data_IF_914915009097
#
_entry.id   IF_914915009097
#
_cell.length_a   1.000
_cell.length_b   1.000
_cell.length_c   1.000
_cell.angle_alpha   90.00
_cell.angle_beta   90.00
_cell.angle_gamma   90.00
#
_symmetry.space_group_name_H-M   'P 1'
#
loop_
_entity.id
_entity.type
_entity.pdbx_description
1 polymer ?
#
# COMPACT_ATOMS: atom_id res chain seq x y z
N UNK A 1 37.84 -37.28 55.90
CA UNK A 1 38.40 -36.21 56.66
C UNK A 1 37.99 -34.74 55.94
N UNK A 2 37.23 -33.88 56.52
CA UNK A 2 36.70 -32.82 55.63
C UNK A 2 35.76 -32.83 54.49
N UNK A 3 34.26 -31.95 55.37
CA UNK A 3 33.28 -31.96 54.75
C UNK A 3 32.77 -30.24 54.32
N UNK A 4 32.30 -30.30 53.09
CA UNK A 4 31.70 -28.81 52.68
C UNK A 4 30.71 -29.39 51.16
N UNK A 5 29.22 -29.43 51.27
CA UNK A 5 28.08 -28.86 51.23
C UNK A 5 28.40 -27.82 50.18
N UNK A 6 27.27 -27.68 49.32
CA UNK A 6 26.15 -27.84 49.14
C UNK A 6 25.39 -26.99 48.68
N UNK A 7 24.19 -27.61 47.53
CA UNK A 7 22.93 -26.52 46.94
C UNK A 7 22.51 -26.98 45.59
N UNK A 8 21.64 -28.04 45.69
CA UNK A 8 20.26 -27.82 45.09
C UNK A 8 19.53 -26.49 45.06
N UNK A 9 19.13 -25.65 44.10
CA UNK A 9 17.90 -24.78 43.88
C UNK A 9 18.18 -24.75 41.89
N UNK A 10 17.23 -24.37 41.21
CA UNK A 10 15.45 -24.78 41.61
C UNK A 10 15.02 -24.14 39.85
N UNK A 11 14.14 -25.39 39.85
CA UNK A 11 13.22 -24.41 38.33
C UNK A 11 12.53 -23.98 38.31
N UNK A 12 12.08 -22.70 37.49
CA UNK A 12 11.43 -21.67 37.55
C UNK A 12 11.34 -20.81 36.36
N UNK A 13 9.90 -21.03 36.68
CA UNK A 13 8.81 -20.89 35.21
C UNK A 13 8.29 -19.86 35.66
N UNK A 14 8.30 -19.12 34.16
CA UNK A 14 7.55 -17.71 33.79
C UNK A 14 7.03 -17.37 32.40
N UNK A 15 5.86 -17.63 32.51
CA UNK A 15 4.81 -17.20 32.17
C UNK A 15 4.38 -15.52 32.04
N UNK A 16 3.55 -15.13 31.05
CA UNK A 16 3.87 -13.89 30.64
C UNK A 16 3.18 -12.98 30.68
N UNK A 17 3.66 -11.55 30.38
CA UNK A 17 3.74 -9.95 31.10
C UNK A 17 1.74 -9.38 30.49
N UNK A 18 1.39 -9.85 31.55
CA UNK A 18 -0.03 -8.57 31.08
C UNK A 18 -0.14 -7.69 32.33
N UNK A 19 -0.07 -6.36 32.33
CA UNK A 19 -0.88 -5.30 33.33
C UNK A 19 -1.03 -4.13 32.76
N UNK A 20 -2.06 -3.60 32.79
CA UNK A 20 -3.11 -3.18 33.43
C UNK A 20 -2.75 -1.89 33.56
N UNK A 21 -3.58 -0.67 32.69
CA UNK A 21 -3.88 0.38 33.09
C UNK A 21 -4.36 0.72 34.19
N UNK A 22 -4.28 1.28 35.26
CA UNK A 22 -5.45 1.62 36.22
C UNK A 22 -6.27 2.83 35.53
N UNK A 23 -7.67 2.51 35.97
CA UNK A 23 -8.68 3.89 35.82
C UNK A 23 -8.56 4.10 37.18
N UNK A 24 -8.76 5.20 37.54
CA UNK A 24 -8.62 5.98 39.14
C UNK A 24 -10.15 6.79 39.04
N UNK A 25 -11.12 6.02 39.47
CA UNK A 25 -12.48 6.82 39.91
C UNK A 25 -12.57 7.67 40.67
N UNK A 26 -12.51 8.92 40.56
CA UNK A 26 -12.73 10.05 41.81
C UNK A 26 -14.26 10.25 41.92
N UNK A 27 -15.45 9.81 42.54
CA UNK A 27 -16.57 10.19 43.21
C UNK A 27 -16.38 11.38 43.96
N UNK A 28 -17.11 12.70 44.17
CA UNK A 28 -17.53 13.51 44.79
C UNK A 28 -18.35 14.49 44.79
N UNK A 29 -19.73 13.96 44.83
CA UNK A 29 -20.91 15.40 45.23
C UNK A 29 -20.81 15.81 46.74
N UNK A 30 -20.60 17.09 46.78
CA UNK A 30 -22.07 17.06 47.85
C UNK A 30 -23.19 18.58 47.23
N UNK A 31 -24.61 18.25 47.68
CA UNK A 31 -25.66 18.74 47.65
C UNK A 31 -25.91 20.18 48.04
N UNK A 32 -27.08 20.72 47.54
CA UNK A 32 -27.80 21.69 48.03
C UNK A 32 -28.10 23.18 47.69
N UNK A 33 -28.98 23.67 46.98
CA UNK A 33 -30.22 24.62 47.58
C UNK A 33 -29.97 26.20 46.89
N UNK A 34 -31.73 25.99 46.33
CA UNK A 34 -31.89 27.59 45.94
C UNK A 34 -31.73 28.92 45.51
N UNK A 35 -32.62 29.35 44.60
CA UNK A 35 -34.08 29.32 44.06
C UNK A 35 -34.35 30.49 42.96
N UNK A 36 -35.71 30.49 42.21
CA UNK A 36 -36.32 31.27 41.75
C UNK A 36 -35.45 32.59 40.74
N UNK A 37 -35.98 33.04 39.67
CA UNK A 37 -37.43 33.29 38.98
C UNK A 37 -37.20 33.45 37.89
N UNK A 38 -37.81 33.25 36.29
CA UNK A 38 -39.22 34.13 35.94
C UNK A 38 -39.35 35.01 34.99
N UNK A 39 -39.59 34.65 34.12
CA UNK A 39 -39.64 35.96 32.85
C UNK A 39 -39.97 35.28 31.26
N UNK A 40 -40.96 35.17 30.97
CA UNK A 40 -41.23 34.97 29.19
C UNK A 40 -41.58 36.04 28.48
N UNK A 41 -41.58 35.75 27.45
CA UNK A 41 -41.51 36.74 26.32
C UNK A 41 -42.61 37.61 25.77
N UNK A 42 -42.91 38.60 25.22
CA UNK A 42 -44.17 39.00 23.72
C UNK A 42 -43.41 39.37 22.78
N UNK A 43 -44.26 39.36 21.63
CA UNK A 43 -45.28 38.62 21.10
C UNK A 43 -44.88 39.49 19.67
N UNK A 44 -45.34 38.41 18.31
CA UNK A 44 -45.84 39.20 17.37
C UNK A 44 -47.24 39.76 16.94
N UNK A 45 -47.60 40.60 16.09
CA UNK A 45 -48.62 40.76 15.51
C UNK A 45 -49.01 41.94 15.04
N UNK A 46 -49.77 42.13 13.56
CA UNK A 46 -49.73 42.72 12.44
C UNK A 46 -51.27 43.65 12.11
N UNK A 47 -51.30 43.89 11.06
CA UNK A 47 -52.57 44.35 10.96
C UNK A 47 -52.97 45.53 10.24
N UNK A 48 -53.37 45.52 8.36
CA UNK A 48 -54.35 45.92 7.34
C UNK A 48 -54.44 47.87 7.36
N UNK A 49 -54.53 47.71 5.97
CA UNK A 49 -55.40 48.46 4.78
C UNK A 49 -54.89 49.91 4.63
N UNK A 50 -55.97 50.22 3.64
CA UNK A 50 -55.89 50.17 2.17
C UNK A 50 -55.54 51.61 1.52
N UNK A 51 -55.71 51.53 0.05
CA UNK A 51 -56.66 52.06 -1.09
C UNK A 51 -54.67 53.44 -1.59
N UNK A 52 -54.57 53.82 -3.06
CA UNK A 52 -55.09 54.12 -4.29
C UNK A 52 -54.56 54.02 -5.47
N UNK A 53 -54.92 53.58 -6.76
CA UNK A 53 -54.82 54.04 -7.86
C UNK A 53 -53.70 53.63 -8.87
N UNK A 54 -53.79 53.26 -10.12
CA UNK A 54 -53.44 53.52 -11.33
C UNK A 54 -52.11 54.42 -11.62
N UNK A 55 -51.58 53.27 -12.29
CA UNK A 55 -50.73 53.76 -14.07
C UNK A 55 -50.22 53.06 -14.58
N UNK A 56 -50.65 52.52 -16.24
CA UNK A 56 -50.04 52.03 -17.22
C UNK A 56 -48.72 52.22 -17.47
N UNK A 57 -47.51 50.75 -17.44
CA UNK A 57 -46.31 51.07 -17.86
C UNK A 57 -45.59 50.10 -18.01
N UNK A 58 -45.43 49.60 -19.31
CA UNK A 58 -44.35 48.11 -20.07
C UNK A 58 -43.59 47.06 -19.11
N UNK A 59 -44.10 46.09 -19.31
CA UNK A 59 -43.63 45.07 -18.40
C UNK A 59 -42.11 44.59 -19.35
N UNK A 60 -40.84 45.07 -19.01
CA UNK A 60 -39.90 44.16 -19.16
C UNK A 60 -39.68 43.43 -18.00
N UNK A 61 -39.65 42.19 -18.27
CA UNK A 61 -39.43 40.75 -17.46
C UNK A 61 -37.83 41.01 -16.55
N UNK A 62 -37.84 41.56 -15.03
CA UNK A 62 -36.41 41.53 -14.60
C UNK A 62 -36.05 40.13 -14.65
N UNK A 63 -35.20 39.37 -15.52
CA UNK A 63 -34.76 38.16 -14.64
C UNK A 63 -33.87 38.19 -13.05
N UNK A 64 -34.78 37.09 -12.71
CA UNK A 64 -33.99 37.11 -10.88
C UNK A 64 -33.01 36.75 -11.07
N UNK A 65 -32.22 37.52 -9.08
CA UNK A 65 -31.11 37.29 -9.37
C UNK A 65 -30.34 35.67 -9.51
N UNK A 66 -31.10 34.75 -9.34
CA UNK A 66 -31.28 33.05 -9.56
C UNK A 66 -30.73 32.88 -11.07
N UNK A 67 -31.42 33.63 -11.99
CA UNK A 67 -31.61 33.62 -13.30
C UNK A 67 -30.33 33.74 -13.66
N UNK A 68 -30.07 35.11 -13.81
CA UNK A 68 -28.26 35.79 -13.76
C UNK A 68 -27.60 34.70 -13.36
N UNK A 69 -27.90 34.38 -12.37
CA UNK A 69 -26.15 33.28 -11.76
C UNK A 69 -26.16 31.91 -12.70
N UNK A 70 -27.23 31.46 -13.39
CA UNK A 70 -27.65 30.77 -14.58
C UNK A 70 -26.88 31.01 -15.73
N UNK A 71 -27.44 31.53 -16.42
CA UNK A 71 -27.29 32.91 -17.61
C UNK A 71 -25.50 32.67 -17.47
N UNK A 72 -25.04 33.26 -16.40
CA UNK A 72 -23.55 33.58 -16.28
C UNK A 72 -22.68 32.24 -15.99
N UNK A 73 -22.92 31.37 -15.86
CA UNK A 73 -22.30 30.12 -15.70
C UNK A 73 -22.20 29.38 -16.79
N UNK A 74 -24.01 29.37 -17.70
CA UNK A 74 -23.63 28.72 -18.86
C UNK A 74 -22.89 29.60 -20.04
N UNK A 75 -22.64 31.03 -19.67
CA UNK A 75 -21.60 31.68 -20.73
C UNK A 75 -19.72 31.56 -20.24
N UNK A 76 -19.92 31.07 -19.33
CA UNK A 76 -18.90 30.83 -18.70
C UNK A 76 -17.92 29.56 -19.03
N UNK A 77 -18.99 28.65 -19.53
CA UNK A 77 -18.76 26.82 -19.55
C UNK A 77 -18.52 26.93 -21.17
N UNK A 78 -19.17 28.18 -22.01
CA UNK A 78 -19.27 28.06 -23.66
C UNK A 78 -18.05 28.69 -24.09
N UNK A 79 -17.11 29.89 -22.91
CA UNK A 79 -16.28 30.61 -23.33
C UNK A 79 -14.65 29.51 -22.91
N UNK A 80 -14.79 29.07 -21.74
CA UNK A 80 -13.84 28.00 -21.69
C UNK A 80 -13.71 26.85 -22.32
N UNK A 81 -15.18 26.20 -23.09
CA UNK A 81 -14.63 25.57 -24.34
C UNK A 81 -14.47 25.87 -25.62
N UNK A 82 -14.73 26.84 -25.61
CA UNK A 82 -13.89 27.58 -26.82
C UNK A 82 -12.13 28.20 -26.65
N UNK A 83 -12.10 28.67 -25.93
CA UNK A 83 -10.78 28.65 -25.68
C UNK A 83 -9.78 27.50 -25.21
N UNK A 84 -9.79 26.54 -24.74
CA UNK A 84 -9.12 24.71 -24.16
C UNK A 84 -9.16 24.24 -26.18
N UNK A 85 -10.17 24.81 -27.00
CA UNK A 85 -10.21 23.96 -28.36
C UNK A 85 -8.98 24.76 -29.24
N UNK A 86 -8.94 26.35 -29.14
CA UNK A 86 -8.14 26.91 -30.28
C UNK A 86 -6.68 27.01 -29.34
N UNK A 87 -6.48 26.41 -28.18
CA UNK A 87 -4.82 26.47 -28.07
C UNK A 87 -4.51 25.32 -28.03
N UNK A 88 -5.16 23.71 -28.30
CA UNK A 88 -4.24 22.72 -27.81
C UNK A 88 -3.23 22.12 -29.93
N UNK A 89 -3.96 23.32 -30.48
CA UNK A 89 -3.24 23.00 -31.99
C UNK A 89 -2.13 23.98 -32.34
N UNK A 90 -1.75 24.97 -31.59
CA UNK A 90 -0.55 25.92 -31.84
C UNK A 90 0.70 25.56 -30.99
N UNK A 91 0.68 24.69 -29.88
CA UNK A 91 1.88 24.43 -28.93
C UNK A 91 2.52 23.41 -28.99
N UNK A 92 1.57 22.30 -29.66
CA UNK A 92 2.63 20.94 -30.26
C UNK A 92 3.40 20.81 -31.20
N UNK A 93 3.37 22.01 -32.25
CA UNK A 93 4.35 21.73 -33.39
C UNK A 93 5.62 22.51 -32.66
N UNK A 94 5.65 23.83 -32.20
CA UNK A 94 6.96 24.80 -31.77
C UNK A 94 7.88 24.13 -30.89
N UNK A 95 7.18 22.69 -29.55
CA UNK A 95 7.86 22.13 -28.62
C UNK A 95 9.00 20.83 -29.11
N UNK A 96 9.30 20.42 -30.48
CA UNK A 96 9.74 19.39 -30.87
C UNK A 96 10.96 19.95 -32.08
N UNK A 97 11.39 21.15 -31.85
CA UNK A 97 12.35 21.62 -32.67
C UNK A 97 13.17 21.98 -32.32
N UNK A 98 13.62 22.25 -30.92
CA UNK A 98 14.64 23.05 -30.32
C UNK A 98 15.45 21.84 -28.63
N UNK A 99 15.77 20.33 -28.74
CA UNK A 99 16.72 19.44 -28.81
C UNK A 99 17.39 18.74 -29.38
N UNK A 100 18.24 19.29 -30.29
CA UNK A 100 19.24 18.38 -30.79
C UNK A 100 20.24 19.16 -30.83
N UNK A 101 21.24 19.18 -29.05
CA UNK A 101 22.61 19.62 -28.45
C UNK A 101 22.98 18.13 -28.64
N UNK A 102 23.74 18.05 -29.63
CA UNK A 102 25.32 16.72 -29.28
C UNK A 102 25.71 16.86 -28.17
N UNK A 103 25.60 15.82 -27.37
CA UNK A 103 26.67 15.62 -26.50
C UNK A 103 27.94 14.65 -27.03
N UNK A 104 28.93 15.09 -26.83
CA UNK A 104 30.31 14.22 -27.15
C UNK A 104 30.39 13.02 -26.41
N UNK A 105 30.55 12.14 -27.25
CA UNK A 105 30.97 10.82 -26.72
C UNK A 105 32.28 10.65 -26.38
N UNK A 106 32.43 10.20 -24.52
CA UNK A 106 33.33 9.38 -24.27
C UNK A 106 33.59 7.96 -24.20
N UNK A 107 34.36 7.00 -24.50
CA UNK A 107 34.24 5.88 -24.21
C UNK A 107 34.53 5.39 -22.77
N UNK A 108 33.34 5.36 -21.93
CA UNK A 108 33.82 4.10 -20.48
C UNK A 108 32.25 3.36 -20.84
N UNK A 109 33.32 2.02 -21.44
CA UNK A 109 31.69 1.06 -21.17
C UNK A 109 31.90 0.33 -20.19
N UNK A 110 30.80 0.42 -19.34
CA UNK A 110 29.58 0.59 -18.35
C UNK A 110 29.21 -1.02 -18.71
N UNK A 111 29.76 -1.83 -18.19
CA UNK A 111 29.09 -3.24 -18.61
C UNK A 111 27.55 -3.73 -18.21
N UNK A 112 26.66 -3.44 -19.42
CA UNK A 112 25.25 -3.35 -19.38
C UNK A 112 25.09 -5.17 -18.58
N UNK A 113 24.67 -4.70 -17.12
CA UNK A 113 24.36 -5.93 -16.96
C UNK A 113 22.17 -6.04 -16.42
N UNK A 114 21.86 -6.36 -17.77
CA UNK A 114 20.55 -6.35 -17.71
C UNK A 114 20.09 -7.24 -16.52
N UNK A 115 19.36 -7.08 -16.63
CA UNK A 115 17.94 -8.05 -15.36
C UNK A 115 18.00 -9.43 -15.41
N UNK A 116 17.67 -10.66 -14.65
CA UNK A 116 18.01 -12.18 -15.24
C UNK A 116 16.42 -11.85 -16.08
N UNK A 117 16.38 -12.90 -16.73
CA UNK A 117 15.44 -13.17 -17.43
C UNK A 117 14.21 -13.74 -16.65
N UNK A 118 13.23 -13.69 -17.10
CA UNK A 118 12.22 -14.77 -16.05
C UNK A 118 11.28 -14.87 -17.24
N UNK A 119 11.13 -16.70 -17.39
CA UNK A 119 10.21 -17.35 -17.73
C UNK A 119 9.46 -18.16 -17.59
N UNK A 120 9.52 -18.17 -15.77
CA UNK A 120 8.57 -19.10 -14.75
C UNK A 120 9.40 -19.28 -13.25
N UNK A 121 8.24 -18.86 -12.60
CA UNK A 121 8.66 -19.42 -10.97
C UNK A 121 9.58 -20.70 -10.64
N UNK A 122 9.34 -21.58 -11.16
CA UNK A 122 9.73 -22.68 -11.31
C UNK A 122 11.12 -23.39 -11.30
N UNK A 123 11.71 -22.53 -12.48
CA UNK A 123 12.87 -22.86 -13.43
C UNK A 123 14.19 -22.34 -12.08
N UNK A 124 14.26 -21.21 -11.36
CA UNK A 124 14.88 -20.43 -10.85
C UNK A 124 15.68 -21.29 -9.45
N UNK A 125 15.05 -22.13 -8.89
CA UNK A 125 15.46 -22.40 -7.45
C UNK A 125 14.98 -21.71 -6.78
N UNK A 126 13.96 -20.99 -6.97
CA UNK A 126 13.24 -20.21 -5.65
C UNK A 126 11.58 -20.02 -5.73
N UNK A 127 11.28 -21.34 -6.60
CA UNK A 127 9.87 -21.46 -6.93
C UNK A 127 9.59 -23.16 -6.48
N UNK A 128 8.28 -23.59 -5.78
CA UNK A 128 7.71 -24.85 -5.82
C UNK A 128 6.34 -24.82 -6.28
N UNK A 129 5.87 -25.89 -6.30
CA UNK A 129 4.55 -25.80 -6.97
C UNK A 129 3.62 -27.02 -5.76
N UNK A 130 2.46 -26.26 -5.38
CA UNK A 130 1.70 -26.65 -4.62
C UNK A 130 1.14 -28.21 -5.28
N UNK A 131 0.99 -29.37 -4.95
CA UNK A 131 0.19 -30.35 -5.76
C UNK A 131 -1.14 -30.77 -4.91
N UNK A 132 -1.44 -30.25 -3.95
CA UNK A 132 -2.87 -29.99 -3.57
C UNK A 132 -2.84 -28.96 -2.32
N UNK A 133 -4.16 -28.46 -1.45
CA UNK A 133 -4.16 -27.29 -0.98
C UNK A 133 -3.78 -28.25 0.73
N UNK A 134 -3.20 -29.15 0.96
CA UNK A 134 -2.55 -29.73 1.96
C UNK A 134 -1.67 -29.37 2.03
N UNK A 135 -0.62 -30.11 0.55
CA UNK A 135 0.74 -29.77 0.53
C UNK A 135 0.90 -28.06 0.58
N UNK A 136 -0.06 -27.59 0.02
CA UNK A 136 -0.06 -26.02 0.10
C UNK A 136 0.25 -25.33 1.70
N UNK A 137 -1.10 -25.76 2.73
CA UNK A 137 -1.07 -25.31 4.05
C UNK A 137 0.56 -25.76 4.35
N UNK A 138 0.42 -26.99 4.40
CA UNK A 138 2.04 -27.37 4.83
C UNK A 138 3.56 -27.01 4.59
N UNK A 139 3.41 -25.85 3.05
CA UNK A 139 4.27 -25.40 2.78
C UNK A 139 4.72 -24.55 3.37
N UNK A 140 3.26 -23.84 3.81
CA UNK A 140 2.89 -22.34 4.37
C UNK A 140 3.49 -22.72 6.26
N UNK A 141 3.24 -23.74 6.60
CA UNK A 141 3.87 -24.22 7.84
C UNK A 141 4.92 -24.27 8.09
N UNK A 142 5.78 -25.15 7.42
CA UNK A 142 7.13 -25.41 7.02
C UNK A 142 7.90 -23.98 6.95
N UNK A 143 7.18 -23.01 6.36
CA UNK A 143 8.28 -21.59 6.18
C UNK A 143 7.94 -20.87 7.78
N UNK A 144 6.55 -20.82 8.43
CA UNK A 144 6.63 -20.30 9.22
C UNK A 144 7.37 -20.59 10.49
N UNK A 145 7.28 -22.14 10.86
CA UNK A 145 8.17 -22.90 11.32
C UNK A 145 9.31 -23.14 11.23
N UNK A 146 10.05 -22.30 10.13
CA UNK A 146 11.68 -22.34 10.03
C UNK A 146 12.45 -21.77 11.32
N UNK A 147 12.50 -21.20 11.67
CA UNK A 147 12.92 -20.90 13.02
C UNK A 147 12.36 -19.53 13.29
N UNK A 148 12.42 -19.41 14.76
CA UNK A 148 11.68 -18.58 15.88
C UNK A 148 11.86 -17.54 15.46
N UNK A 149 12.99 -17.10 15.08
CA UNK A 149 12.99 -15.59 15.51
C UNK A 149 13.10 -14.79 13.77
N UNK A 150 12.47 -15.51 12.39
CA UNK A 150 12.17 -15.11 11.49
C UNK A 150 10.74 -14.55 10.76
N UNK A 151 10.57 -13.77 10.45
CA UNK A 151 9.98 -12.68 9.67
C UNK A 151 9.15 -12.60 8.15
N UNK A 152 8.32 -13.21 8.12
CA UNK A 152 7.97 -13.61 6.61
C UNK A 152 6.69 -12.51 6.39
N UNK A 153 7.33 -11.78 5.35
CA UNK A 153 6.09 -11.13 4.33
C UNK A 153 5.52 -11.87 3.48
N UNK A 154 3.80 -11.55 3.32
CA UNK A 154 3.50 -12.67 2.55
C UNK A 154 2.50 -11.88 1.56
N UNK A 155 2.42 -12.06 0.19
CA UNK A 155 1.82 -11.52 -1.18
C UNK A 155 1.72 -12.53 -1.85
N UNK A 156 0.08 -12.55 -2.30
CA UNK A 156 -0.37 -13.19 -3.23
C UNK A 156 -0.71 -12.00 -4.47
N UNK A 157 -0.26 -13.25 -5.86
CA UNK A 157 -0.77 -12.88 -7.42
C UNK A 157 -1.89 -13.97 -7.95
N UNK A 158 -2.74 -13.67 -8.57
CA UNK A 158 -3.84 -14.43 -9.34
C UNK A 158 -3.10 -15.24 -10.11
N UNK A 159 -2.14 -14.43 -10.65
CA UNK A 159 -1.67 -15.62 -12.11
C UNK A 159 -0.15 -15.46 -11.49
N UNK A 160 0.55 -16.76 -11.56
CA UNK A 160 1.93 -16.81 -11.98
C UNK A 160 3.29 -16.27 -12.96
N UNK A 161 2.59 -16.17 -13.97
CA UNK A 161 3.07 -15.47 -15.13
C UNK A 161 3.86 -14.02 -14.85
N UNK A 162 3.34 -13.42 -14.01
CA UNK A 162 3.19 -12.23 -13.61
C UNK A 162 4.76 -11.86 -12.93
N UNK A 163 5.80 -11.28 -12.96
CA UNK A 163 7.20 -10.96 -12.04
C UNK A 163 6.36 -10.47 -10.70
N UNK A 164 6.98 -10.23 -9.98
CA UNK A 164 6.71 -9.60 -9.06
C UNK A 164 7.41 -7.83 -9.28
N UNK A 165 6.73 -6.74 -9.20
CA UNK A 165 7.62 -5.74 -9.24
C UNK A 165 6.31 -4.18 -9.00
N UNK A 166 6.69 -3.44 -8.44
CA UNK A 166 5.92 -2.64 -8.17
C UNK A 166 5.14 -1.88 -9.02
N UNK A 167 4.32 -1.43 -9.11
CA UNK A 167 3.08 -0.43 -9.92
C UNK A 167 3.85 0.59 -11.09
N UNK A 168 4.75 1.63 -10.30
CA UNK A 168 5.47 2.38 -10.43
C UNK A 168 6.36 1.70 -11.83
N UNK A 169 7.02 0.74 -11.14
CA UNK A 169 8.33 -0.02 -11.45
C UNK A 169 7.30 -0.65 -13.11
N UNK A 170 6.52 -1.29 -12.68
CA UNK A 170 5.43 -1.66 -14.26
C UNK A 170 5.50 -0.64 -15.38
N UNK A 171 5.35 0.49 -14.72
CA UNK A 171 4.97 2.03 -15.40
C UNK A 171 6.19 2.36 -16.34
N UNK A 172 7.23 2.34 -15.20
CA UNK A 172 8.66 2.74 -16.21
C UNK A 172 8.94 2.13 -17.13
N UNK A 173 9.17 0.53 -16.49
CA UNK A 173 9.32 -0.54 -17.76
C UNK A 173 8.91 -0.83 -19.21
N UNK A 174 7.78 0.17 -19.12
CA UNK A 174 7.12 -0.03 -20.44
C UNK A 174 7.37 1.09 -21.22
N UNK A 175 7.81 2.11 -20.99
CA UNK A 175 8.45 3.38 -21.19
C UNK A 175 9.82 3.72 -21.44
N UNK A 176 10.61 2.62 -20.92
CA UNK A 176 12.12 2.36 -20.70
C UNK A 176 12.50 0.90 -21.38
N UNK A 177 13.56 0.61 -21.95
CA UNK A 177 14.10 -1.06 -21.54
C UNK A 177 14.77 -1.12 -20.45
N UNK A 178 15.10 -0.41 -19.59
CA UNK A 178 16.11 -0.07 -18.36
C UNK A 178 15.80 0.95 -17.43
N UNK A 179 15.07 0.18 -16.07
CA UNK A 179 14.76 1.00 -15.24
C UNK A 179 15.76 1.26 -14.20
N UNK A 180 15.90 2.87 -13.70
CA UNK A 180 17.03 2.84 -12.86
C UNK A 180 16.46 3.73 -11.60
N UNK A 181 17.07 3.61 -10.24
CA UNK A 181 16.85 4.70 -9.47
C UNK A 181 16.35 5.82 -9.59
N UNK A 182 17.50 6.24 -10.54
CA UNK A 182 17.35 7.96 -11.16
C UNK A 182 16.02 8.16 -11.75
N UNK A 183 15.49 7.33 -12.71
CA UNK A 183 14.46 7.63 -13.80
C UNK A 183 13.44 7.20 -12.65
N UNK A 184 13.52 6.11 -11.94
CA UNK A 184 12.36 5.85 -11.10
C UNK A 184 12.05 6.81 -9.98
N UNK A 185 12.78 7.20 -9.23
CA UNK A 185 12.78 8.68 -8.04
C UNK A 185 12.19 9.57 -9.10
N UNK A 186 12.80 10.14 -10.13
CA UNK A 186 12.33 11.00 -11.03
C UNK A 186 10.57 11.30 -11.13
N UNK A 187 10.31 10.16 -11.36
CA UNK A 187 8.73 10.22 -11.68
C UNK A 187 7.75 9.80 -10.54
N UNK A 188 8.57 9.27 -9.58
CA UNK A 188 7.75 9.06 -8.08
C UNK A 188 7.66 10.67 -7.82
N UNK A 189 8.94 11.34 -7.63
CA UNK A 189 9.16 12.97 -7.45
C UNK A 189 7.53 13.84 -7.77
N UNK A 190 7.67 13.37 -9.42
CA UNK A 190 6.27 14.27 -10.03
C UNK A 190 5.12 13.63 -9.47
N UNK A 191 4.90 12.46 -9.41
CA UNK A 191 3.44 11.92 -8.86
C UNK A 191 3.14 12.66 -7.49
N UNK A 192 4.18 12.67 -6.52
CA UNK A 192 4.06 13.18 -5.18
C UNK A 192 4.05 14.69 -5.79
N UNK A 193 4.77 15.52 -6.20
CA UNK A 193 4.35 16.85 -6.43
C UNK A 193 2.61 17.12 -6.52
N UNK A 194 2.35 16.36 -7.89
CA UNK A 194 1.11 16.60 -8.67
C UNK A 194 0.24 16.41 -7.89
N UNK A 195 0.36 15.30 -6.53
CA UNK A 195 -0.54 14.87 -5.81
C UNK A 195 -0.88 15.68 -4.39
N UNK A 196 0.15 16.53 -4.44
CA UNK A 196 0.40 17.89 -3.51
C UNK A 196 0.17 19.11 -3.86
N UNK A 197 -0.06 19.28 -5.15
CA UNK A 197 -0.30 20.69 -5.81
C UNK A 197 -2.23 19.93 -5.99
N UNK A 198 -2.79 19.09 -5.93
CA UNK A 198 -4.00 18.96 -5.93
C UNK A 198 -4.56 18.85 -4.76
N UNK A 199 -3.46 19.69 -3.75
CA UNK A 199 -4.39 19.26 -2.15
C UNK A 199 -4.33 17.73 -1.27
N UNK A 200 -3.80 16.98 -1.75
CA UNK A 200 -3.45 15.77 -0.92
C UNK A 200 -2.31 15.96 0.51
N UNK A 201 -2.70 15.43 1.54
CA UNK A 201 -1.73 15.70 2.93
C UNK A 201 -2.47 17.32 3.14
N UNK A 202 -2.60 18.46 2.57
CA UNK A 202 -2.38 19.47 3.67
C UNK A 202 -2.91 19.57 4.89
N UNK A 203 -4.05 18.68 4.99
CA UNK A 203 -4.69 18.36 6.87
C UNK A 203 -3.57 18.24 7.80
N UNK A 204 -2.69 16.88 7.07
CA UNK A 204 -1.87 16.56 7.94
C UNK A 204 -0.40 17.78 7.98
N UNK A 205 -0.57 18.55 6.86
CA UNK A 205 1.18 19.52 7.23
C UNK A 205 2.21 19.10 6.91
N UNK A 206 3.14 18.92 7.82
CA UNK A 206 4.71 18.32 7.89
C UNK A 206 4.61 16.98 7.96
N UNK A 207 3.30 16.20 8.53
CA UNK A 207 3.27 14.97 8.47
C UNK A 207 2.88 13.82 8.22
N UNK A 208 2.72 14.62 6.68
CA UNK A 208 2.25 14.53 5.54
C UNK A 208 3.70 14.07 4.78
N UNK A 209 4.61 13.57 5.29
CA UNK A 209 6.01 12.76 4.63
C UNK A 209 5.76 11.93 2.91
N UNK A 210 6.48 12.04 2.32
CA UNK A 210 6.40 11.63 1.51
C UNK A 210 5.93 10.00 1.37
N UNK A 211 6.41 9.04 2.33
CA UNK A 211 6.24 8.08 2.78
C UNK A 211 4.68 8.00 2.90
N UNK A 212 4.32 8.58 3.85
CA UNK A 212 2.97 8.57 3.89
C UNK A 212 2.31 9.23 2.48
N UNK A 213 2.50 10.48 1.98
CA UNK A 213 1.76 10.13 0.08
C UNK A 213 1.77 9.06 -0.53
N UNK A 214 3.26 8.20 -0.61
CA UNK A 214 3.27 6.97 -1.00
C UNK A 214 1.93 5.75 -0.92
N UNK A 215 2.11 5.80 0.61
CA UNK A 215 1.49 4.47 0.80
C UNK A 215 -0.43 5.42 0.64
N UNK A 216 -0.83 6.41 0.75
CA UNK A 216 -2.51 6.70 0.62
C UNK A 216 -2.28 6.46 -0.96
N UNK A 217 -1.41 7.18 -1.89
CA UNK A 217 -1.47 7.02 -2.98
C UNK A 217 -1.65 5.46 -3.85
N UNK A 218 -0.84 4.59 -3.23
CA UNK A 218 -0.94 3.25 -3.50
C UNK A 218 -1.77 2.47 -3.22
N UNK A 219 -2.73 2.93 -1.91
CA UNK A 219 -3.97 2.54 -1.45
C UNK A 219 -4.93 3.04 -2.49
N UNK A 220 -5.57 4.07 -3.27
CA UNK A 220 -5.96 4.59 -4.03
C UNK A 220 -5.67 4.40 -5.74
N UNK A 221 -4.67 3.37 -5.74
CA UNK A 221 -3.87 2.66 -6.79
C UNK A 221 -3.59 3.80 -7.98
N UNK A 222 -2.68 4.64 -7.66
CA UNK A 222 -1.96 5.27 -8.08
C UNK A 222 -0.44 4.58 -8.36
N UNK A 223 0.13 4.81 -9.27
CA UNK A 223 1.57 3.83 -9.20
C UNK A 223 2.98 4.62 -8.89
N UNK A 224 2.79 3.51 -7.62
CA UNK A 224 4.13 3.77 -6.66
C UNK A 224 5.41 2.56 -6.50
N UNK A 225 6.36 2.93 -5.92
CA UNK A 225 7.08 1.92 -5.54
C UNK A 225 6.94 1.29 -4.88
N UNK A 226 6.00 1.00 -3.61
CA UNK A 226 6.05 0.53 -2.84
C UNK A 226 5.22 -1.01 -3.59
N UNK A 227 5.21 -2.28 -2.69
CA UNK A 227 4.94 -3.01 -3.05
C UNK A 227 3.47 -3.78 -1.45
N UNK A 228 2.70 -3.92 -1.79
CA UNK A 228 1.48 -4.02 -0.73
C UNK A 228 2.26 -5.85 -0.56
N UNK A 229 2.17 -5.73 1.00
CA UNK A 229 2.33 -7.35 1.47
C UNK A 229 1.32 -7.41 2.75
N UNK A 230 1.37 -8.67 3.31
CA UNK A 230 0.62 -9.13 4.60
C UNK A 230 1.35 -9.91 5.58
N UNK A 231 1.47 -9.69 6.96
CA UNK A 231 1.88 -10.85 7.72
C UNK A 231 0.84 -11.94 8.22
N UNK A 232 0.04 -11.76 7.04
CA UNK A 232 -1.18 -12.82 7.08
C UNK A 232 -1.27 -13.86 5.91
N UNK A 233 -0.68 -15.28 6.20
CA UNK A 233 -0.60 -16.05 4.73
C UNK A 233 -2.08 -16.05 4.16
N UNK A 234 -2.88 -16.53 5.07
CA UNK A 234 -4.29 -16.74 4.32
C UNK A 234 -4.74 -14.68 3.63
N UNK A 235 -4.37 -14.13 3.71
CA UNK A 235 -4.73 -12.95 3.61
C UNK A 235 -4.47 -12.95 1.77
N UNK A 236 -2.94 -12.99 1.80
CA UNK A 236 -2.07 -13.27 0.57
C UNK A 236 -3.06 -14.52 -0.28
N UNK A 237 -2.99 -15.70 0.20
CA UNK A 237 -3.52 -16.75 -0.53
C UNK A 237 -5.11 -16.24 -0.61
N UNK A 238 -5.60 -15.45 -0.45
CA UNK A 238 -7.35 -14.96 -0.40
C UNK A 238 -6.75 -13.72 -2.33
N UNK A 239 -5.82 -13.79 -1.72
CA UNK A 239 -5.34 -12.59 -3.64
C UNK A 239 -4.63 -13.44 -4.41
N UNK A 240 -4.05 -14.79 -4.41
CA UNK A 240 -3.57 -15.32 -5.14
C UNK A 240 -4.33 -16.67 -5.43
N UNK A 241 -5.91 -16.52 -5.04
CA UNK A 241 -6.82 -17.74 -5.34
C UNK A 241 -8.38 -16.79 -6.18
N UNK A 242 -8.11 -15.53 -5.79
CA UNK A 242 -9.30 -14.34 -6.19
C UNK A 242 -9.48 -14.83 -7.84
N UNK A 243 -11.25 -14.68 -7.49
CA UNK A 243 -11.73 -14.86 -8.62
C UNK A 243 -11.84 -13.54 -9.81
N UNK A 244 -11.31 -13.31 -11.22
CA UNK A 244 -11.43 -11.94 -11.69
C UNK A 244 -11.72 -11.82 -13.15
N UNK A 245 -13.19 -11.18 -13.22
CA UNK A 245 -13.34 -11.10 -14.52
C UNK A 245 -14.74 -12.64 -14.88
N UNK A 246 -15.58 -11.99 -15.91
CA UNK A 246 -16.77 -13.17 -16.24
C UNK A 246 -15.96 -14.01 -17.16
N UNK A 247 -15.08 -13.73 -17.74
CA UNK A 247 -14.01 -14.87 -18.73
C UNK A 247 -13.30 -15.61 -18.15
N UNK A 248 -13.54 -16.96 -17.15
CA UNK A 248 -12.66 -17.56 -16.90
C UNK A 248 -11.96 -18.90 -17.91
N UNK A 249 -11.81 -18.38 -19.25
CA UNK A 249 -11.52 -18.95 -20.51
C UNK A 249 -10.64 -19.43 -20.10
N UNK A 250 -9.34 -19.58 -19.49
CA UNK A 250 -8.09 -19.80 -19.09
C UNK A 250 -7.91 -20.10 -17.75
N UNK A 251 -7.24 -21.06 -17.25
CA UNK A 251 -7.18 -21.62 -15.97
C UNK A 251 -5.66 -20.92 -15.17
N UNK A 252 -5.60 -20.07 -15.27
CA UNK A 252 -4.34 -18.96 -14.75
C UNK A 252 -3.85 -20.08 -12.98
N UNK A 253 -3.04 -20.55 -13.43
CA UNK A 253 -2.55 -20.82 -11.71
C UNK A 253 -1.66 -19.30 -10.81
N UNK A 254 -2.40 -19.37 -9.90
CA UNK A 254 -1.79 -18.40 -8.85
C UNK A 254 -0.12 -18.49 -8.29
N UNK A 255 -0.10 -17.32 -7.57
CA UNK A 255 1.51 -17.38 -6.38
C UNK A 255 1.17 -16.95 -5.82
N UNK A 256 1.71 -17.34 -4.23
CA UNK A 256 1.97 -17.44 -3.09
C UNK A 256 3.47 -16.69 -2.93
N UNK A 257 4.05 -15.28 -2.49
CA UNK A 257 5.55 -14.82 -1.77
C UNK A 257 5.32 -15.24 -0.93
N UNK A 258 6.60 -15.89 -0.57
CA UNK A 258 7.02 -15.54 1.14
C UNK A 258 8.47 -14.97 0.90
N UNK A 259 8.41 -13.67 1.56
CA UNK A 259 9.87 -12.54 1.33
C UNK A 259 10.07 -12.61 2.90
N UNK A 260 11.07 -12.81 3.39
CA UNK A 260 12.10 -12.80 4.88
C UNK A 260 12.44 -11.40 4.86
N UNK A 261 11.95 -10.72 5.79
CA UNK A 261 11.99 -9.16 6.20
C UNK A 261 12.86 -9.02 7.87
N UNK A 262 13.61 -10.16 8.50
CA UNK A 262 13.86 -10.49 9.53
C UNK A 262 14.56 -8.79 9.81
N UNK A 263 15.57 -8.80 8.88
CA UNK A 263 16.80 -8.03 8.78
C UNK A 263 16.51 -6.69 8.31
N UNK A 264 14.96 -6.26 8.08
CA UNK A 264 14.60 -4.98 7.57
C UNK A 264 14.26 -4.02 8.49
N UNK A 265 14.64 -2.59 8.13
CA UNK A 265 14.18 -1.37 8.48
C UNK A 265 12.54 -1.46 8.87
N UNK A 266 11.96 -1.04 9.42
CA UNK A 266 10.60 -0.57 10.06
C UNK A 266 10.88 1.15 9.74
N UNK A 267 10.06 1.48 8.51
CA UNK A 267 9.94 3.19 9.07
C UNK A 267 8.36 3.31 8.98
N UNK A 268 7.89 3.84 10.44
CA UNK A 268 6.32 4.20 10.28
C UNK A 268 6.24 5.75 9.27
N UNK A 269 4.98 5.65 8.59
CA UNK A 269 4.79 6.80 7.40
C UNK A 269 4.54 7.80 8.06
N UNK A 270 4.58 8.34 9.48
CA UNK A 270 4.60 9.23 10.31
C UNK A 270 5.40 9.58 10.90
N UNK A 271 5.96 10.91 11.59
CA UNK A 271 6.97 11.85 12.75
C UNK A 271 6.45 11.52 13.40
N UNK A 272 6.91 10.36 14.84
CA UNK A 272 7.43 10.81 15.87
C UNK A 272 8.64 10.75 16.02
N UNK A 273 9.56 12.20 16.53
CA UNK A 273 10.74 11.79 16.91
C UNK A 273 11.72 13.23 17.24
N UNK A 274 12.35 13.45 17.68
CA UNK A 274 13.19 14.82 17.52
C UNK A 274 14.10 14.91 16.38
N UNK A 275 14.10 16.11 15.93
CA UNK A 275 14.26 16.67 14.42
C UNK A 275 16.08 17.10 14.40
N UNK A 276 16.53 16.27 13.37
CA UNK A 276 17.62 16.50 13.29
C UNK A 276 17.80 17.98 12.07
N UNK A 277 18.68 19.02 12.33
CA UNK A 277 19.17 20.32 11.35
C UNK A 277 18.47 20.11 9.90
N UNK A 278 19.21 18.25 9.03
CA UNK A 278 18.24 18.20 7.81
C UNK A 278 16.99 17.72 7.60
N UNK A 279 16.08 17.47 9.15
CA UNK A 279 14.68 17.08 9.18
C UNK A 279 13.85 18.32 9.82
N UNK A 280 14.83 19.10 9.94
CA UNK A 280 13.98 20.92 10.40
C UNK A 280 13.72 21.63 8.65
N UNK A 281 14.95 21.41 7.79
CA UNK A 281 14.78 22.04 6.69
C UNK A 281 14.16 21.53 5.81
N UNK A 282 13.76 20.27 5.45
CA UNK A 282 12.99 19.12 4.81
C UNK A 282 12.17 18.48 5.43
N UNK A 283 11.46 18.78 6.34
CA UNK A 283 10.47 17.87 7.18
C UNK A 283 10.23 16.51 6.30
N UNK A 284 8.84 16.81 5.24
CA UNK A 284 8.75 15.65 4.67
C UNK A 284 9.07 14.95 3.85
N UNK A 285 10.32 14.91 3.58
CA UNK A 285 11.10 14.09 2.39
C UNK A 285 12.34 13.84 3.09
N UNK A 286 13.04 14.00 4.02
CA UNK A 286 14.01 13.96 4.86
C UNK A 286 14.15 12.40 5.12
N UNK A 287 12.90 11.84 5.90
CA UNK A 287 12.74 10.35 6.31
C UNK A 287 13.03 9.40 5.20
N UNK A 288 11.95 10.06 4.37
CA UNK A 288 12.36 8.93 3.09
C UNK A 288 13.70 8.60 1.88
N UNK A 289 13.86 10.29 2.01
CA UNK A 289 15.16 9.67 1.23
C UNK A 289 16.66 9.58 1.74
N UNK A 290 16.58 9.44 3.54
CA UNK A 290 17.10 8.61 3.88
C UNK A 290 17.19 7.04 4.13
N UNK A 291 16.03 6.65 3.90
CA UNK A 291 15.59 5.08 3.83
C UNK A 291 15.91 4.34 2.15
N UNK A 292 15.51 5.28 1.32
CA UNK A 292 16.05 5.25 -0.31
C UNK A 292 18.00 5.09 -0.13
N UNK A 293 18.61 6.53 0.06
CA UNK A 293 19.85 6.46 0.55
C UNK A 293 20.75 5.08 0.97
N UNK A 294 19.52 4.93 2.54
CA UNK A 294 20.31 3.45 2.82
C UNK A 294 19.92 2.28 1.83
N UNK A 295 18.24 2.20 1.61
CA UNK A 295 18.40 0.72 0.66
C UNK A 295 19.73 0.66 -0.80
N UNK A 296 19.61 1.96 -0.93
CA UNK A 296 20.70 2.06 -2.15
C UNK A 296 22.09 1.58 -2.05
N UNK A 297 22.58 2.03 -0.57
CA UNK A 297 24.22 1.41 -0.09
C UNK A 297 24.07 -0.04 0.45
N UNK A 298 23.26 -0.45 0.86
CA UNK A 298 23.18 -1.17 2.01
C UNK A 298 22.29 -2.61 0.97
N UNK A 299 22.19 -2.11 -0.47
CA UNK A 299 21.57 -3.39 -1.39
C UNK A 299 20.31 -3.63 -0.60
N UNK A 300 19.68 -3.29 0.41
CA UNK A 300 18.51 -3.70 1.08
C UNK A 300 16.65 -3.10 0.66
N UNK A 301 15.93 -3.97 1.22
CA UNK A 301 14.48 -3.40 1.50
C UNK A 301 14.15 -3.16 2.33
N UNK A 302 13.26 -2.27 2.59
CA UNK A 302 12.70 -1.77 3.93
C UNK A 302 11.00 -2.05 4.06
N UNK A 303 10.60 -2.12 5.21
CA UNK A 303 9.10 -2.01 5.55
C UNK A 303 8.97 -0.47 6.08
N UNK A 304 7.77 -0.17 5.25
CA UNK A 304 6.58 1.17 5.84
C UNK A 304 5.42 0.53 6.24
N UNK A 305 5.02 1.23 7.76
CA UNK A 305 3.58 1.34 7.71
C UNK A 305 2.70 2.36 8.03
N UNK A 306 1.25 1.77 7.49
CA UNK A 306 1.10 3.42 7.11
C UNK A 306 0.44 3.50 9.15
N UNK A 307 1.04 4.82 9.59
CA UNK A 307 0.64 4.45 11.01
C UNK A 307 -0.81 5.35 11.21
N UNK A 308 -1.72 5.45 10.27
CA UNK A 308 -3.14 5.84 9.93
C UNK A 308 -3.61 5.17 8.86
N UNK A 309 -3.63 3.81 9.12
CA UNK A 309 -4.33 2.70 7.96
C UNK A 309 -5.68 3.04 8.02
N UNK A 310 -6.41 2.64 6.81
CA UNK A 310 -7.62 3.47 6.81
C UNK A 310 -8.41 1.40 6.99
N UNK A 311 -9.50 1.31 7.08
CA UNK A 311 -9.92 -0.72 7.28
C UNK A 311 -10.07 -1.10 6.20
N UNK A 312 -9.58 -1.12 5.46
CA UNK A 312 -9.46 -1.45 4.22
C UNK A 312 -7.99 -2.42 4.39
N UNK A 313 -6.77 -1.20 4.87
CA UNK A 313 -5.09 -1.08 5.02
C UNK A 313 -5.15 -2.33 6.49
N UNK A 314 -6.45 -1.83 7.58
CA UNK A 314 -6.46 -2.94 9.06
C UNK A 314 -7.05 -4.06 8.61
N UNK A 315 -7.65 -4.83 7.88
CA UNK A 315 -8.77 -5.88 7.37
C UNK A 315 -7.67 -6.57 6.68
N UNK A 316 -6.54 -6.11 6.08
CA UNK A 316 -5.77 -6.72 4.96
C UNK A 316 -4.65 -7.34 5.73
N UNK A 317 -4.22 -6.67 7.08
CA UNK A 317 -3.55 -7.13 7.73
C UNK A 317 -2.15 -6.24 7.53
N UNK A 318 -2.39 -5.21 6.12
CA UNK A 318 -1.36 -5.06 5.19
C UNK A 318 -0.19 -3.75 5.98
N UNK A 319 0.83 -3.94 4.91
CA UNK A 319 2.09 -2.88 4.83
C UNK A 319 2.57 -2.92 3.66
N UNK A 320 3.34 -2.09 3.54
CA UNK A 320 4.53 -1.67 1.95
C UNK A 320 6.15 -2.48 2.42
N UNK A 321 6.07 -2.93 1.20
CA UNK A 321 8.00 -3.66 1.28
C UNK A 321 8.41 -2.02 0.11
N UNK A 322 9.36 -1.38 0.12
CA UNK A 322 9.94 -0.51 -0.98
C UNK A 322 11.64 -0.70 -1.12
N UNK A 323 11.90 0.04 -1.97
CA UNK A 323 13.30 -0.50 -2.15
C UNK A 323 14.30 0.97 -2.70
N UNK A 324 15.06 0.76 -2.72
CA UNK A 324 16.16 2.05 -4.10
C UNK A 324 16.13 0.68 -4.92
N UNK A 325 15.81 0.94 -6.28
CA UNK A 325 16.27 0.24 -7.54
C UNK A 325 17.80 0.02 -7.53
N UNK A 326 18.02 -1.82 -7.11
CA UNK A 326 19.03 -2.23 -7.12
C UNK A 326 19.73 -2.23 -8.47
N UNK A 327 21.37 -1.79 -8.16
CA UNK A 327 21.75 -2.08 -10.03
C UNK A 327 21.78 -3.27 -10.59
N UNK A 328 21.98 -4.29 -9.43
CA UNK A 328 21.35 -5.62 -10.18
C UNK A 328 20.47 -6.30 -10.01
N UNK A 329 19.68 -6.89 -10.37
CA UNK A 329 18.45 -8.08 -9.59
C UNK A 329 19.33 -9.03 -9.09
N UNK A 330 19.20 -9.91 -8.10
CA UNK A 330 19.62 -10.92 -7.94
C UNK A 330 18.86 -11.99 -8.04
N UNK A 331 17.40 -11.70 -8.05
CA UNK A 331 16.35 -13.07 -8.07
C UNK A 331 15.63 -12.95 -9.58
N UNK A 332 15.54 -14.04 -10.58
CA UNK A 332 14.86 -13.99 -11.61
C UNK A 332 13.07 -13.61 -11.02
N UNK A 333 12.49 -12.76 -11.67
CA UNK A 333 11.44 -12.65 -11.85
C UNK A 333 11.02 -11.53 -10.92
N UNK A 334 12.07 -10.97 -9.49
CA UNK A 334 11.71 -10.16 -8.84
C UNK A 334 12.48 -8.76 -9.25
N UNK A 335 11.59 -7.52 -9.46
CA UNK A 335 12.11 -6.11 -10.04
C UNK A 335 11.82 -5.63 -9.49
N UNK A 336 13.20 -4.08 -8.75
CA UNK A 336 12.79 -3.11 -8.17
C UNK A 336 13.37 -3.22 -7.02
N UNK A 337 13.41 -4.59 -6.55
CA UNK A 337 14.66 -5.00 -5.00
C UNK A 337 14.92 -5.90 -5.22
N UNK A 338 15.96 -6.38 -4.13
CA UNK A 338 16.18 -7.79 -3.88
C UNK A 338 15.96 -7.96 -2.34
N UNK A 339 15.29 -9.91 -2.44
CA UNK A 339 15.64 -10.03 -1.44
C UNK A 339 16.48 -10.26 -0.90
N UNK A 340 16.89 -10.25 0.95
CA UNK A 340 17.88 -10.34 2.22
C UNK A 340 18.31 -12.01 1.82
N UNK A 341 19.54 -12.18 1.38
CA UNK A 341 20.40 -13.49 1.93
C UNK A 341 20.61 -14.10 0.29
N UNK A 342 21.22 -14.64 0.27
CA UNK A 342 21.77 -15.73 -1.02
C UNK A 342 20.59 -16.51 -1.46
N UNK A 343 20.40 -16.82 -2.86
CA UNK A 343 19.08 -17.73 -3.36
C UNK A 343 18.98 -18.50 -2.71
N UNK A 344 17.90 -18.93 -2.67
CA UNK A 344 17.83 -20.29 -1.80
C UNK A 344 18.24 -21.78 -2.61
N UNK A 345 17.96 -21.91 -3.77
CA UNK A 345 18.53 -23.14 -4.45
C UNK A 345 17.60 -24.08 -4.76
N UNK A 346 17.64 -24.80 -5.31
CA UNK A 346 16.70 -26.08 -5.21
C UNK A 346 16.78 -27.31 -4.84
N UNK A 347 17.39 -27.17 -4.15
CA UNK A 347 17.86 -28.90 -3.19
C UNK A 347 17.38 -28.21 -1.64
N UNK A 348 17.72 -26.96 -1.52
CA UNK A 348 17.06 -26.30 -0.21
C UNK A 348 15.36 -26.27 -0.07
N UNK A 349 14.96 -25.78 -1.35
CA UNK A 349 13.72 -25.57 -1.39
C UNK A 349 13.13 -27.34 -1.23
N UNK A 350 13.92 -27.90 -1.71
CA UNK A 350 13.38 -29.61 -1.62
C UNK A 350 13.52 -29.81 0.04
N UNK A 351 14.52 -29.61 0.08
CA UNK A 351 14.81 -29.78 2.18
C UNK A 351 13.10 -29.20 2.57
N UNK A 352 13.18 -28.13 2.53
CA UNK A 352 11.63 -27.53 3.27
C UNK A 352 10.65 -27.92 2.89
N UNK A 353 10.62 -28.95 2.20
CA UNK A 353 9.17 -29.67 1.55
C UNK A 353 9.14 -31.08 2.40
N UNK A 354 10.74 -31.72 3.19
CA UNK A 354 10.49 -32.88 3.98
C UNK A 354 10.41 -32.81 5.02
N UNK A 355 9.00 -32.99 5.63
CA UNK A 355 8.33 -33.15 6.81
C UNK A 355 9.17 -34.63 7.32
N UNK A 356 9.63 -33.78 8.74
CA UNK A 356 10.54 -34.17 10.23
C UNK A 356 12.19 -34.12 10.03
N UNK A 357 12.46 -33.73 9.37
CA UNK A 357 14.07 -33.21 9.62
C UNK A 357 14.30 -32.36 9.97
N UNK A 358 14.65 -31.85 11.16
CA UNK A 358 15.56 -30.96 11.87
C UNK A 358 16.60 -30.49 11.13
N UNK A 359 16.28 -28.73 10.66
CA UNK A 359 17.15 -28.42 9.76
C UNK A 359 18.54 -28.53 10.43
N UNK A 360 19.50 -29.67 9.72
CA UNK A 360 21.11 -29.63 10.46
C UNK A 360 22.03 -28.30 10.84
N UNK A 361 21.28 -27.14 9.70
CA UNK A 361 21.98 -26.08 9.63
C UNK A 361 20.89 -24.87 9.54
N UNK A 362 20.58 -24.09 9.97
CA UNK A 362 19.66 -22.47 9.75
C UNK A 362 19.59 -22.51 8.38
N UNK A 363 18.40 -23.00 7.39
CA UNK A 363 18.47 -22.83 6.47
C UNK A 363 18.02 -21.23 6.21
N UNK A 364 18.88 -20.39 5.11
CA UNK A 364 18.36 -19.07 4.77
C UNK A 364 16.98 -19.66 3.57
N UNK A 365 15.97 -18.72 3.52
CA UNK A 365 14.75 -19.00 2.61
C UNK A 365 14.53 -17.53 2.57
N UNK A 366 15.26 -16.67 1.75
CA UNK A 366 15.09 -14.95 1.70
C UNK A 366 13.99 -14.67 0.88
N UNK A 367 13.54 -15.75 0.16
CA UNK A 367 12.55 -15.90 -0.59
C UNK A 367 11.86 -17.31 -1.43
N UNK A 368 10.51 -17.38 -1.57
CA UNK A 368 9.82 -18.45 -1.91
C UNK A 368 8.91 -18.20 -2.71
N UNK A 369 8.73 -18.48 -4.01
CA UNK A 369 7.19 -18.26 -4.91
C UNK A 369 6.00 -19.85 -4.90
N UNK A 370 5.60 -19.73 -3.77
CA UNK A 370 4.58 -21.08 -4.32
C UNK A 370 3.61 -20.73 -5.39
N UNK A 371 3.88 -21.77 -6.18
CA UNK A 371 3.28 -21.58 -7.41
C UNK A 371 1.91 -22.41 -6.99
N UNK A 372 0.21 -22.04 -7.78
CA UNK A 372 -0.74 -22.67 -6.94
C UNK A 372 -1.68 -22.96 -8.06
N UNK A 373 -1.53 -24.42 -8.43
CA UNK A 373 -2.21 -24.78 -9.79
C UNK A 373 -3.69 -24.50 -10.13
N UNK A 374 -4.65 -23.99 -10.97
CA UNK A 374 -5.75 -23.32 -10.89
C UNK A 374 -6.73 -24.66 -10.11
N UNK A 375 -6.26 -25.62 -10.29
CA UNK A 375 -7.60 -26.64 -9.54
C UNK A 375 -6.84 -26.61 -8.42
N UNK A 376 -6.29 -26.42 -7.44
CA UNK A 376 -5.85 -25.96 -5.93
C UNK A 376 -6.76 -24.38 -5.90
N UNK A 377 -6.79 -23.94 -6.56
CA UNK A 377 -7.10 -21.94 -6.42
C UNK A 377 -8.55 -23.01 -6.26
N UNK A 378 -9.51 -23.46 -6.95
CA UNK A 378 -10.97 -23.61 -6.83
C UNK A 378 -11.01 -24.47 -5.39
N UNK A 379 -10.48 -25.31 -4.79
CA UNK A 379 -10.40 -25.94 -3.49
C UNK A 379 -10.20 -25.02 -2.68
N UNK A 380 -8.97 -23.80 -2.77
CA UNK A 380 -9.29 -22.87 -1.49
C UNK A 380 -10.29 -22.07 -1.34
N UNK A 381 -10.66 -21.82 -2.64
CA UNK A 381 -11.82 -20.65 -2.89
C UNK A 381 -12.79 -20.37 -1.11
N UNK A 382 -13.36 -21.57 -0.94
CA UNK A 382 -14.50 -21.85 -0.59
C UNK A 382 -13.98 -22.00 1.39
N UNK A 383 -12.85 -22.96 1.75
CA UNK A 383 -12.30 -22.73 2.74
C UNK A 383 -11.82 -21.54 3.14
N UNK A 384 -11.18 -21.07 2.58
CA UNK A 384 -10.76 -18.72 2.91
C UNK A 384 -11.92 -18.36 3.06
N UNK A 385 -13.03 -18.20 2.70
CA UNK A 385 -14.10 -17.34 2.63
C UNK A 385 -14.84 -17.85 4.18
N UNK A 386 -14.91 -19.35 4.29
CA UNK A 386 -15.92 -20.28 5.33
C UNK A 386 -15.22 -20.46 6.99
N UNK A 387 -13.63 -20.77 6.74
CA UNK A 387 -13.12 -21.29 7.64
C UNK A 387 -12.09 -19.72 7.74
N UNK A 388 -11.62 -19.20 7.41
CA UNK A 388 -10.49 -18.30 7.85
C UNK A 388 -11.31 -16.97 7.60
N UNK A 389 -12.40 -16.39 7.44
CA UNK A 389 -13.06 -15.45 7.31
C UNK A 389 -12.61 -14.42 6.47
N UNK A 390 -12.07 -15.15 5.12
CA UNK A 390 -11.10 -14.26 4.38
C UNK A 390 -12.47 -14.25 2.97
N UNK A 391 -12.94 -13.32 3.23
CA UNK A 391 -13.79 -12.76 2.17
C UNK A 391 -14.09 -11.19 1.53
N UNK A 392 -14.42 -10.88 0.44
CA UNK A 392 -14.30 -9.80 -0.21
C UNK A 392 -14.52 -8.73 0.98
N UNK A 393 -16.16 -8.50 1.36
CA UNK A 393 -16.62 -7.50 2.56
C UNK A 393 -15.53 -8.27 3.48
N UNK A 394 -15.02 -8.80 4.03
CA UNK A 394 -14.10 -8.29 5.28
C UNK A 394 -12.83 -7.97 4.95
N UNK A 395 -12.23 -8.28 3.73
CA UNK A 395 -11.29 -7.92 3.07
C UNK A 395 -10.56 -6.33 2.56
N UNK A 396 -12.31 -5.47 1.85
CA UNK A 396 -12.70 -4.71 1.45
C UNK A 396 -13.88 -3.77 2.25
N UNK A 397 -13.92 -3.68 3.26
CA UNK A 397 -15.02 -3.02 4.34
C UNK A 397 -15.25 -1.49 3.99
N UNK A 398 -14.72 -1.73 3.04
CA UNK A 398 -14.97 0.82 2.70
C UNK A 398 -15.78 0.54 1.01
N UNK A 399 -16.21 1.98 1.01
CA UNK A 399 -17.13 2.23 -0.04
C UNK A 399 -16.70 2.04 -1.65
N UNK A 400 -15.38 1.95 -1.73
CA UNK A 400 -14.79 1.16 -3.05
C UNK A 400 -14.97 -0.38 -3.37
N UNK A 401 -15.09 -0.94 -2.00
CA UNK A 401 -14.83 -2.34 -2.04
C UNK A 401 -16.25 -3.07 -2.05
N UNK A 402 -16.91 -2.20 -1.29
CA UNK A 402 -18.84 -2.55 -1.37
C UNK A 402 -18.97 -2.24 -3.24
N UNK A 403 -18.42 -1.09 -3.70
CA UNK A 403 -18.99 -0.65 -5.01
C UNK A 403 -18.53 -1.50 -5.91
N UNK A 404 -17.18 -2.51 -5.80
CA UNK A 404 -16.67 -3.10 -6.66
C UNK A 404 -17.15 -4.56 -6.71
N UNK A 405 -18.09 -5.18 -5.10
CA UNK A 405 -18.62 -6.23 -5.20
C UNK A 405 -20.15 -5.98 -5.70
N UNK A 406 -20.62 -4.78 -5.54
CA UNK A 406 -22.14 -4.55 -6.04
C UNK A 406 -21.84 -4.55 -7.34
N UNK A 407 -21.20 -3.92 -8.50
CA UNK A 407 -20.81 -4.17 -9.60
C UNK A 407 -20.35 -5.25 -10.16
N UNK A 408 -19.67 -6.40 -9.49
CA UNK A 408 -19.52 -7.52 -9.84
C UNK A 408 -20.54 -9.06 -9.04
N UNK A 409 -21.75 -8.47 -8.74
CA UNK A 409 -22.66 -9.39 -8.12
C UNK A 409 -22.06 -10.33 -7.26
N UNK A 410 -20.57 -10.17 -6.51
CA UNK A 410 -19.97 -10.28 -5.65
C UNK A 410 -20.59 -9.61 -4.19
N UNK A 411 -21.39 -9.96 -3.24
CA UNK A 411 -21.35 -9.27 -2.01
C UNK A 411 -21.61 -10.13 -0.59
N UNK A 412 -21.03 -11.12 -1.04
CA UNK A 412 -20.50 -12.44 -0.02
C UNK A 412 -19.28 -11.37 0.98
#
# INVERSE_FOLDING_TARGET
MRVRAGRHRRIAEVAPWAARRRFQQRSDQPRHRRARQGGQPPPCGGVLSPCSERRVGERQERLTPFERAKQQRRNDTICVRTIAERHHKSLFRAFYSCITMKFPQSPDTVNLMTAPKFDNWLEHGSGVEAKSARHLFSIISNIALLAPNRIYAWRGQNNANWPLRSSLYRKAAKESKEVTEKSLRAEERKIIKEARDWGLGRDLGSSATDLHMLAVLQHHSVPTRLIDVTANPMTALWFATAEHGQCEDRPDSGVLFAIEVTDTRWHETFKHGSQTRKSRRNPITALYEKALLRSAKDNTMFRAFPALPDDRMRAQEGYFIGSAVPEKHTTPGVFGFNPIGPESGRENLANLLEFDKPAEAPFALPFCAIVIPYHVKLTLRDPLKRTYNRRRRVLFPDVDGFKEAWSSGRLD
#
